data_IF_078230460464
#
_entry.id   IF_078230460464
#
_cell.length_a   1.000
_cell.length_b   1.000
_cell.length_c   1.000
_cell.angle_alpha   90.00
_cell.angle_beta   90.00
_cell.angle_gamma   90.00
#
_symmetry.space_group_name_H-M   'P 1'
#
loop_
_entity.id
_entity.type
_entity.pdbx_description
1 polymer ?
#
# COMPACT_ATOMS: atom_id res chain seq x y z
N UNK A 1 13.99 36.84 3.06
CA UNK A 1 13.21 36.24 4.48
C UNK A 1 14.07 34.99 4.02
N UNK A 2 14.33 34.12 4.42
CA UNK A 2 14.61 32.88 4.31
C UNK A 2 13.76 32.11 5.58
N UNK A 3 12.63 31.48 5.76
CA UNK A 3 12.02 30.92 6.92
C UNK A 3 11.90 29.26 6.30
N UNK A 4 13.22 29.38 7.68
CA UNK A 4 13.69 28.07 7.71
C UNK A 4 14.20 27.86 8.98
N UNK A 5 14.23 26.23 10.34
CA UNK A 5 14.07 26.16 11.09
C UNK A 5 15.55 25.37 11.06
N UNK A 6 16.69 25.51 11.75
CA UNK A 6 17.83 24.44 11.55
C UNK A 6 17.52 23.33 12.43
N UNK A 7 17.93 22.16 11.82
CA UNK A 7 17.95 20.65 12.59
C UNK A 7 19.50 20.45 13.18
N UNK A 8 19.14 19.80 14.27
CA UNK A 8 19.71 19.65 15.75
C UNK A 8 19.88 18.30 16.07
N UNK A 9 20.79 17.47 16.23
CA UNK A 9 20.79 16.05 16.37
C UNK A 9 20.00 15.99 17.97
N UNK A 10 19.56 17.16 18.73
CA UNK A 10 18.95 16.73 18.94
C UNK A 10 16.54 16.70 18.82
N UNK A 11 17.10 16.91 17.80
CA UNK A 11 16.03 16.70 16.95
C UNK A 11 15.51 15.12 16.26
N UNK A 12 16.33 15.01 15.77
CA UNK A 12 16.45 13.17 15.34
C UNK A 12 16.01 12.29 16.97
N UNK A 13 16.79 12.62 17.87
CA UNK A 13 16.85 12.24 19.15
C UNK A 13 15.22 12.27 19.65
N UNK A 14 14.96 13.72 19.62
CA UNK A 14 13.54 13.40 19.98
C UNK A 14 12.39 13.08 19.48
N UNK A 15 12.72 12.52 17.94
CA UNK A 15 11.88 12.09 16.46
C UNK A 15 11.45 10.61 17.29
N UNK A 16 13.17 9.92 16.96
CA UNK A 16 13.04 8.65 17.55
C UNK A 16 12.51 8.15 19.02
N UNK A 17 13.11 8.94 19.76
CA UNK A 17 12.27 8.77 21.24
C UNK A 17 10.63 8.90 21.02
N UNK A 18 9.98 9.72 20.28
CA UNK A 18 8.69 9.55 20.48
C UNK A 18 8.14 8.18 19.46
N UNK A 19 8.80 8.12 18.42
CA UNK A 19 8.30 6.45 17.64
C UNK A 19 8.30 5.72 18.80
N UNK A 20 9.47 5.44 19.37
CA UNK A 20 9.99 4.11 20.22
C UNK A 20 8.59 4.10 21.50
N UNK A 21 8.57 5.41 22.68
CA UNK A 21 7.17 5.69 23.25
C UNK A 21 5.86 5.09 22.95
N UNK A 22 5.83 5.63 21.22
CA UNK A 22 4.56 5.17 21.11
C UNK A 22 3.85 3.95 20.20
N UNK A 23 5.34 3.99 19.79
CA UNK A 23 4.90 2.06 18.93
C UNK A 23 6.18 0.67 19.54
N UNK A 24 6.86 1.44 20.25
CA UNK A 24 7.83 0.12 20.56
C UNK A 24 7.39 -0.67 20.83
N UNK A 25 6.34 -0.91 21.57
CA UNK A 25 5.58 -2.48 21.95
C UNK A 25 5.45 -3.22 20.75
N UNK A 26 5.49 -2.99 19.64
CA UNK A 26 4.94 -3.74 18.39
C UNK A 26 6.34 -3.74 17.16
N UNK A 27 6.97 -2.90 17.77
CA UNK A 27 8.97 -3.10 17.02
C UNK A 27 9.57 -4.28 17.79
N UNK A 28 10.05 -5.15 17.03
CA UNK A 28 10.86 -6.32 17.35
C UNK A 28 12.28 -5.44 18.13
N UNK A 29 12.70 -6.62 18.88
CA UNK A 29 14.30 -6.29 19.86
C UNK A 29 15.19 -5.84 18.47
N UNK A 30 15.17 -6.83 17.35
CA UNK A 30 16.03 -7.14 16.22
C UNK A 30 15.71 -6.13 15.15
N UNK A 31 14.71 -5.38 15.24
CA UNK A 31 14.48 -3.92 14.41
C UNK A 31 16.15 -3.63 13.95
N UNK A 32 15.96 -3.77 12.34
CA UNK A 32 17.67 -3.24 11.77
C UNK A 32 17.71 -1.83 11.93
N UNK A 33 16.82 -0.61 12.04
CA UNK A 33 16.48 0.59 12.16
C UNK A 33 17.33 0.23 14.07
N UNK A 34 17.34 -0.02 15.01
CA UNK A 34 18.20 0.03 16.22
C UNK A 34 19.50 0.48 16.31
N UNK A 35 20.25 -0.14 14.57
CA UNK A 35 21.81 -0.32 13.89
C UNK A 35 21.85 0.30 12.97
N UNK A 36 20.49 2.16 12.75
CA UNK A 36 20.89 3.06 11.89
C UNK A 36 21.63 3.94 12.36
N UNK A 37 22.24 4.58 11.56
CA UNK A 37 22.92 5.84 11.31
C UNK A 37 21.34 7.18 11.23
N UNK A 38 21.73 7.71 11.89
CA UNK A 38 21.09 9.57 12.10
C UNK A 38 21.85 10.46 11.54
N UNK A 39 21.77 11.60 10.64
CA UNK A 39 22.50 12.70 10.86
C UNK A 39 21.61 13.50 10.17
N UNK A 40 22.08 14.69 10.49
CA UNK A 40 21.66 16.38 9.73
C UNK A 40 22.61 16.01 8.47
N UNK A 41 21.64 16.27 7.34
CA UNK A 41 21.83 16.10 5.78
C UNK A 41 22.41 17.38 5.54
N UNK A 42 23.12 18.01 4.56
CA UNK A 42 23.71 19.36 3.83
C UNK A 42 23.21 19.19 2.47
N UNK A 43 23.31 17.69 1.61
CA UNK A 43 23.10 17.27 0.61
C UNK A 43 21.98 16.54 0.31
N UNK A 44 20.50 17.15 1.06
CA UNK A 44 19.48 16.89 0.68
C UNK A 44 18.93 17.60 -0.72
N UNK A 45 18.38 16.98 -1.54
CA UNK A 45 17.84 18.40 -2.65
C UNK A 45 16.84 18.91 -1.83
N UNK A 46 16.52 20.09 -2.34
CA UNK A 46 15.77 21.39 -1.44
C UNK A 46 14.56 20.98 -1.12
N UNK A 47 13.74 20.30 -1.64
CA UNK A 47 12.37 20.06 -1.41
C UNK A 47 12.14 18.56 -0.67
N UNK A 48 13.56 17.82 -0.25
CA UNK A 48 13.40 16.90 1.16
C UNK A 48 14.30 17.22 2.11
N UNK A 49 12.86 17.40 2.45
CA UNK A 49 13.16 17.56 4.69
C UNK A 49 13.52 16.30 5.52
N UNK A 50 13.49 15.24 4.70
CA UNK A 50 13.88 13.92 5.27
C UNK A 50 13.85 13.00 4.68
N UNK A 51 14.88 11.70 4.83
CA UNK A 51 14.70 10.96 3.92
C UNK A 51 15.26 9.41 4.73
N UNK A 52 14.67 8.45 4.74
CA UNK A 52 15.18 7.23 5.52
C UNK A 52 15.69 6.12 3.97
N UNK A 53 16.73 5.83 4.28
CA UNK A 53 17.39 5.05 3.11
C UNK A 53 18.03 3.22 3.57
N UNK A 54 17.25 2.44 3.22
CA UNK A 54 17.34 1.18 3.82
C UNK A 54 18.59 0.18 3.30
N UNK A 55 19.18 0.61 2.57
CA UNK A 55 20.03 0.31 1.54
C UNK A 55 21.30 0.57 2.72
N UNK A 56 21.60 1.65 2.76
CA UNK A 56 22.65 2.30 3.51
C UNK A 56 22.62 2.45 5.31
N UNK A 57 21.49 2.04 5.87
CA UNK A 57 20.49 1.86 6.92
C UNK A 57 20.56 3.36 7.84
N UNK A 58 20.66 4.25 6.74
CA UNK A 58 20.56 5.69 7.39
C UNK A 58 19.42 6.91 7.34
N UNK A 59 18.91 7.61 8.35
CA UNK A 59 18.04 8.47 8.55
C UNK A 59 19.16 9.73 8.30
N UNK A 60 18.45 10.49 7.52
CA UNK A 60 19.13 11.47 6.89
C UNK A 60 17.71 13.04 8.04
N UNK A 61 18.30 13.52 8.30
CA UNK A 61 17.23 15.35 8.28
C UNK A 61 17.74 16.71 7.97
N UNK A 62 16.92 17.09 6.69
CA UNK A 62 17.55 18.41 6.13
C UNK A 62 18.63 19.20 7.28
N UNK A 63 19.80 19.78 7.02
CA UNK A 63 20.02 21.11 8.05
C UNK A 63 19.06 22.06 8.06
N UNK A 64 17.97 22.50 6.82
CA UNK A 64 17.37 23.33 6.86
C UNK A 64 16.03 22.88 6.96
N UNK A 65 14.89 23.07 7.31
CA UNK A 65 13.63 22.48 7.55
C UNK A 65 12.43 23.40 6.80
N UNK A 66 11.44 23.70 6.27
CA UNK A 66 10.68 24.83 6.20
C UNK A 66 9.94 25.31 7.26
N UNK A 67 9.61 26.66 7.78
CA UNK A 67 9.23 27.06 8.95
C UNK A 67 8.08 25.96 9.42
N UNK A 68 6.88 25.69 8.18
CA UNK A 68 5.64 25.02 8.60
C UNK A 68 6.09 23.90 9.05
N UNK A 69 7.03 23.21 9.22
CA UNK A 69 7.12 21.45 9.94
C UNK A 69 8.18 21.73 11.07
N UNK A 70 8.06 20.94 12.00
CA UNK A 70 9.17 21.53 12.91
C UNK A 70 10.22 20.23 12.70
N UNK A 71 11.43 20.39 12.75
CA UNK A 71 12.58 19.64 12.44
C UNK A 71 12.42 17.71 13.30
N UNK A 72 11.82 17.78 14.35
CA UNK A 72 11.36 16.82 14.86
C UNK A 72 10.15 16.25 14.81
N UNK A 73 9.23 16.31 14.10
CA UNK A 73 8.08 15.77 13.35
C UNK A 73 8.71 15.40 11.87
N UNK A 74 9.49 15.94 11.58
CA UNK A 74 9.91 15.30 10.22
C UNK A 74 10.87 14.05 10.49
N UNK A 75 11.93 14.15 11.79
CA UNK A 75 11.96 13.01 12.16
C UNK A 75 11.43 12.19 12.23
N UNK A 76 10.25 12.25 13.70
CA UNK A 76 9.31 11.69 13.46
C UNK A 76 8.64 10.37 12.11
N UNK A 77 8.58 10.78 11.13
CA UNK A 77 7.82 10.66 10.20
C UNK A 77 9.56 9.43 9.15
N UNK A 78 10.63 10.29 9.24
CA UNK A 78 11.72 9.10 8.47
C UNK A 78 11.75 7.78 9.32
N UNK A 79 11.78 8.34 10.85
CA UNK A 79 12.00 7.05 11.90
C UNK A 79 10.77 5.93 12.11
N UNK A 80 9.49 6.26 11.53
CA UNK A 80 8.35 5.25 10.88
C UNK A 80 8.84 4.74 10.05
N UNK A 81 9.74 5.62 9.01
CA UNK A 81 9.47 4.60 7.55
C UNK A 81 10.75 3.73 8.20
N UNK A 82 11.84 3.86 8.87
CA UNK A 82 12.97 3.17 9.21
C UNK A 82 12.14 1.88 10.39
N UNK A 83 11.75 2.05 11.23
CA UNK A 83 10.78 0.95 11.67
C UNK A 83 9.95 -0.01 11.39
N UNK A 84 9.29 0.33 10.27
CA UNK A 84 9.14 -0.37 8.92
C UNK A 84 9.02 -1.61 8.80
N UNK A 85 8.50 -2.75 9.05
CA UNK A 85 8.83 -4.16 8.70
C UNK A 85 9.46 -4.99 7.84
N UNK A 86 10.94 -5.43 7.48
CA UNK A 86 11.02 -6.04 6.20
C UNK A 86 9.92 -6.29 5.37
N UNK A 87 9.17 -7.32 6.36
CA UNK A 87 7.99 -8.26 5.66
C UNK A 87 6.75 -7.71 5.48
N UNK A 88 6.61 -6.90 6.07
CA UNK A 88 5.54 -5.76 5.62
C UNK A 88 5.98 -4.69 3.90
N UNK A 89 6.92 -4.14 4.36
CA UNK A 89 7.80 -3.76 3.04
C UNK A 89 7.39 -4.96 1.76
N UNK A 90 8.58 -5.88 1.97
CA UNK A 90 8.48 -7.00 0.80
C UNK A 90 7.53 -7.05 0.47
N UNK A 91 6.23 -7.19 1.22
CA UNK A 91 5.13 -7.97 1.04
C UNK A 91 4.33 -7.11 -0.05
N UNK A 92 4.40 -5.60 -0.07
CA UNK A 92 3.60 -4.56 -0.64
C UNK A 92 4.21 -3.61 -1.41
N UNK A 93 5.70 -3.94 -1.36
CA UNK A 93 6.39 -3.31 -2.22
C UNK A 93 6.04 -2.69 -3.89
N UNK A 94 5.43 -3.97 -4.17
CA UNK A 94 5.38 -4.31 -5.67
C UNK A 94 3.50 -3.57 -5.90
N UNK A 95 3.09 -3.21 -4.91
CA UNK A 95 1.49 -2.82 -5.47
C UNK A 95 2.17 -1.99 -6.17
N UNK A 96 1.19 -1.16 -7.05
CA UNK A 96 1.04 -0.09 -8.40
C UNK A 96 0.97 1.25 -7.44
N UNK A 97 0.26 1.17 -6.10
CA UNK A 97 0.26 2.53 -5.38
C UNK A 97 1.00 2.54 -4.60
N UNK A 98 2.30 1.76 -4.05
CA UNK A 98 3.16 1.36 -2.86
C UNK A 98 3.50 2.64 -2.55
N UNK A 99 4.05 3.71 -3.36
CA UNK A 99 4.22 4.95 -2.92
C UNK A 99 3.42 5.75 -2.20
N UNK A 100 2.04 5.58 -2.51
CA UNK A 100 0.74 6.44 -1.99
C UNK A 100 0.30 5.47 -0.69
N UNK A 101 0.32 3.82 -0.61
CA UNK A 101 0.55 3.43 0.96
C UNK A 101 1.53 3.44 1.55
N UNK A 102 3.08 3.60 1.44
CA UNK A 102 4.00 3.66 1.90
C UNK A 102 3.75 4.75 3.03
N UNK A 103 3.78 5.82 2.30
CA UNK A 103 3.85 7.62 2.54
C UNK A 103 2.80 7.37 3.47
N UNK A 104 1.44 7.32 2.81
CA UNK A 104 0.53 7.52 3.59
C UNK A 104 0.07 6.96 4.82
N UNK A 105 0.69 5.70 5.11
CA UNK A 105 0.52 5.22 6.34
C UNK A 105 1.42 5.60 7.50
N UNK A 106 2.60 5.89 6.99
CA UNK A 106 3.68 7.03 7.77
C UNK A 106 3.72 7.84 7.99
N UNK A 107 2.99 9.21 6.98
CA UNK A 107 2.26 10.34 7.43
C UNK A 107 0.91 10.14 8.48
N UNK A 108 0.15 8.84 8.39
CA UNK A 108 -0.81 8.86 9.61
C UNK A 108 -0.63 8.27 10.49
N UNK A 109 0.15 7.50 10.76
CA UNK A 109 1.14 6.94 12.10
C UNK A 109 1.93 8.69 13.01
N UNK A 110 2.44 9.13 12.11
CA UNK A 110 3.19 10.07 12.13
C UNK A 110 2.20 11.55 13.22
N UNK A 111 1.20 11.52 12.66
CA UNK A 111 0.26 12.20 13.15
C UNK A 111 -0.42 12.09 14.19
N UNK A 112 -0.47 10.97 14.78
CA UNK A 112 -0.74 10.08 16.26
C UNK A 112 0.01 10.58 17.42
N UNK A 113 1.10 11.01 16.84
CA UNK A 113 2.25 11.17 17.79
C UNK A 113 1.67 12.74 18.47
N UNK A 114 2.34 12.86 19.41
CA UNK A 114 2.41 14.77 19.75
C UNK A 114 3.27 15.57 18.77
N UNK A 115 3.10 16.75 18.29
CA UNK A 115 3.81 17.26 17.94
C UNK A 115 4.29 18.07 18.66
N UNK A 116 6.05 18.15 18.29
CA UNK A 116 6.75 19.49 18.95
C UNK A 116 6.47 21.04 18.64
N UNK A 117 5.46 21.07 17.29
CA UNK A 117 5.14 22.59 16.79
C UNK A 117 4.32 23.01 18.07
N UNK A 118 4.66 24.15 18.85
CA UNK A 118 4.03 24.81 20.17
C UNK A 118 2.32 24.95 19.92
N UNK A 119 1.89 25.72 18.71
CA UNK A 119 0.65 26.30 18.78
C UNK A 119 0.02 26.70 17.05
N UNK A 120 0.74 26.21 16.10
CA UNK A 120 -0.08 26.61 14.71
C UNK A 120 0.08 25.53 13.78
N UNK A 121 -0.62 24.39 13.47
CA UNK A 121 -0.52 23.44 12.64
C UNK A 121 -1.14 24.18 11.47
N UNK A 122 -0.62 25.27 11.11
CA UNK A 122 -1.44 24.96 9.67
C UNK A 122 -0.45 24.29 8.58
N UNK A 123 0.28 23.50 8.21
CA UNK A 123 1.18 22.94 7.27
C UNK A 123 0.68 21.33 7.91
N UNK A 124 -0.35 20.92 7.06
CA UNK A 124 -0.21 19.01 7.37
C UNK A 124 0.88 18.88 5.99
N UNK A 125 1.42 17.83 5.99
CA UNK A 125 2.37 17.08 5.16
C UNK A 125 2.07 17.07 3.83
N UNK A 126 2.86 17.18 2.79
CA UNK A 126 3.17 17.55 1.63
C UNK A 126 1.80 16.53 0.75
N UNK A 127 2.10 15.33 1.42
CA UNK A 127 1.58 14.23 1.18
C UNK A 127 -0.38 13.83 1.52
N UNK A 128 -0.88 14.71 2.34
CA UNK A 128 -1.90 15.44 2.13
C UNK A 128 -2.70 16.19 0.89
N UNK A 129 -1.87 16.34 0.15
CA UNK A 129 -2.12 17.40 -0.92
C UNK A 129 -2.13 16.43 -1.82
N UNK A 130 -1.74 15.20 -2.37
CA UNK A 130 -1.66 14.12 -3.11
C UNK A 130 -2.96 13.13 -2.96
N UNK A 131 -3.69 13.03 -4.07
CA UNK A 131 -5.04 12.25 -3.96
C UNK A 131 -5.18 11.48 -4.96
N UNK A 132 -5.60 10.35 -4.12
CA UNK A 132 -6.12 9.03 -5.07
C UNK A 132 -7.14 9.50 -6.00
N UNK A 133 -7.12 9.05 -7.37
CA UNK A 133 -8.88 8.76 -7.97
C UNK A 133 -10.08 9.15 -6.95
N UNK A 134 -10.34 8.11 -6.20
CA UNK A 134 -11.16 8.43 -4.67
C UNK A 134 -11.87 10.00 -4.48
N UNK A 135 -10.66 10.88 -4.74
CA UNK A 135 -10.68 11.77 -4.17
C UNK A 135 -9.66 12.04 -2.13
N UNK A 136 -9.78 10.72 -1.81
CA UNK A 136 -8.81 10.61 -0.47
C UNK A 136 -7.42 11.38 -0.52
N UNK A 137 -6.73 11.87 -0.14
CA UNK A 137 -5.66 12.14 0.67
C UNK A 137 -4.62 11.00 0.24
N UNK A 138 -3.13 10.85 0.51
CA UNK A 138 -3.19 9.48 1.08
C UNK A 138 -2.74 8.77 2.68
N UNK A 139 -2.80 9.70 3.38
CA UNK A 139 -3.12 9.61 4.52
C UNK A 139 -4.71 9.22 5.30
N UNK A 140 -5.40 9.96 4.40
CA UNK A 140 -7.04 9.49 4.45
C UNK A 140 -7.19 8.07 4.21
N UNK A 141 -6.53 7.50 2.80
CA UNK A 141 -6.66 6.22 2.85
C UNK A 141 -5.81 5.46 3.64
N UNK A 142 -4.88 5.88 4.03
CA UNK A 142 -4.10 5.08 5.12
C UNK A 142 -5.18 4.83 6.66
N UNK A 143 -5.70 5.92 7.04
CA UNK A 143 -6.93 6.00 7.83
C UNK A 143 -8.03 5.26 7.53
N UNK A 144 -8.40 4.96 6.57
CA UNK A 144 -9.59 4.25 5.82
C UNK A 144 -8.95 2.29 5.91
N UNK A 145 -8.06 2.17 5.80
CA UNK A 145 -6.72 0.96 5.65
C UNK A 145 -7.43 0.26 7.33
N UNK A 146 -6.72 1.69 8.13
CA UNK A 146 -6.47 1.73 9.77
C UNK A 146 -8.06 1.11 10.50
N UNK A 147 -9.27 1.72 9.53
CA UNK A 147 -10.59 1.80 10.38
C UNK A 147 -11.29 0.52 9.64
N UNK A 148 -10.94 -0.48 8.65
CA UNK A 148 -10.69 -1.33 8.93
C UNK A 148 -10.63 -2.62 9.58
N UNK A 149 -9.51 -2.39 9.38
CA UNK A 149 -8.57 -3.97 10.15
C UNK A 149 -8.28 -3.35 11.84
N UNK A 150 -8.56 -2.31 12.43
CA UNK A 150 -7.92 -1.97 13.53
C UNK A 150 -6.40 -1.76 13.84
N UNK A 151 -6.60 -0.50 14.74
CA UNK A 151 -4.72 -0.10 14.95
C UNK A 151 -4.36 -0.86 15.81
N UNK A 152 -4.62 -2.30 16.84
CA UNK A 152 -3.75 -3.15 17.08
C UNK A 152 -2.83 -4.27 15.53
N UNK A 153 -3.96 -4.43 14.76
CA UNK A 153 -3.78 -4.91 13.88
C UNK A 153 -2.45 -4.20 12.62
N UNK A 154 -3.10 -3.30 12.53
CA UNK A 154 -2.45 -2.92 11.39
C UNK A 154 -1.01 -2.55 12.22
N UNK A 155 -0.56 -2.09 13.71
CA UNK A 155 0.84 -1.66 13.92
C UNK A 155 1.50 -3.10 13.89
N UNK A 156 1.00 -4.63 14.19
CA UNK A 156 1.47 -5.33 14.22
C UNK A 156 1.77 -5.84 12.81
N UNK A 157 1.05 -5.40 12.13
CA UNK A 157 1.48 -5.33 10.37
C UNK A 157 2.92 -4.74 9.87
N UNK A 158 2.64 -3.42 10.24
CA UNK A 158 3.72 -2.71 9.65
C UNK A 158 5.01 -2.14 10.68
N UNK A 159 5.01 -2.34 12.26
CA UNK A 159 6.15 -2.72 12.69
C UNK A 159 6.14 -3.91 13.34
N UNK A 160 5.90 -4.82 13.80
CA UNK A 160 5.59 -5.92 14.27
C UNK A 160 6.15 -7.71 12.94
N UNK A 161 5.78 -7.29 11.80
CA UNK A 161 6.07 -7.91 10.80
C UNK A 161 5.13 -9.04 11.09
N UNK A 162 3.53 -9.28 11.61
CA UNK A 162 3.28 -10.26 11.60
C UNK A 162 2.43 -11.19 10.65
N UNK A 163 2.51 -11.84 9.88
CA UNK A 163 1.99 -12.53 9.02
C UNK A 163 0.49 -12.46 8.29
N UNK A 164 -0.04 -12.79 10.10
CA UNK A 164 -1.57 -12.56 9.48
C UNK A 164 -2.21 -11.42 9.36
N UNK A 165 -1.63 -10.47 10.31
CA UNK A 165 -1.75 -8.91 10.05
C UNK A 165 -1.52 -8.85 8.90
N UNK A 166 -0.14 -8.51 8.38
CA UNK A 166 0.02 -7.75 7.16
C UNK A 166 -0.93 -8.65 6.11
N UNK A 167 -1.39 -9.73 6.23
CA UNK A 167 -2.57 -9.96 4.76
C UNK A 167 -3.80 -9.57 5.21
N UNK A 168 -4.55 -9.54 6.52
CA UNK A 168 -5.49 -8.12 6.63
C UNK A 168 -5.16 -6.89 6.09
N UNK A 169 -4.13 -6.11 6.27
CA UNK A 169 -3.69 -4.93 5.91
C UNK A 169 -3.46 -5.13 4.43
N UNK A 170 -3.37 -6.11 3.66
CA UNK A 170 -3.31 -6.32 2.24
C UNK A 170 -4.31 -6.44 1.60
N UNK A 171 -5.85 -7.07 2.16
CA UNK A 171 -6.78 -7.07 1.82
C UNK A 171 -7.24 -5.82 2.04
N UNK A 172 -7.28 -5.27 3.37
CA UNK A 172 -8.12 -4.04 3.07
C UNK A 172 -7.66 -3.04 2.44
N UNK A 173 -6.64 -3.18 2.25
CA UNK A 173 -5.38 -2.37 0.73
C UNK A 173 -6.32 -2.18 -0.44
N UNK A 174 -6.46 -3.92 -1.25
CA UNK A 174 -7.10 -3.93 -2.10
C UNK A 174 -8.40 -3.17 -2.43
N UNK A 175 -9.55 -3.22 -1.31
CA UNK A 175 -10.42 -2.42 -1.21
C UNK A 175 -10.38 -0.71 -1.06
N UNK A 176 -9.16 0.20 -1.01
CA UNK A 176 -9.23 1.39 -0.52
C UNK A 176 -7.90 2.33 -1.28
N UNK A 177 -7.18 1.40 -2.05
CA UNK A 177 -6.36 1.76 -3.23
C UNK A 177 -6.67 1.30 -4.39
N UNK A 178 -6.74 2.29 -5.86
CA UNK A 178 -7.33 2.03 -6.80
C UNK A 178 -7.08 0.18 -7.48
N UNK A 179 -7.76 -0.04 -7.97
CA UNK A 179 -8.04 -1.49 -8.15
C UNK A 179 -7.28 -1.30 -10.00
N UNK A 180 -6.25 -1.48 -10.26
CA UNK A 180 -5.76 -1.70 -11.56
C UNK A 180 -5.08 -2.80 -12.12
N UNK A 181 -4.53 -2.92 -13.03
CA UNK A 181 -3.76 -3.88 -13.71
C UNK A 181 -2.26 -4.35 -13.25
N UNK A 182 -2.18 -5.71 -13.15
CA UNK A 182 -1.32 -6.00 -12.51
C UNK A 182 -0.60 -7.13 -13.34
N UNK A 183 0.70 -7.07 -13.64
CA UNK A 183 1.22 -8.07 -14.54
C UNK A 183 1.58 -9.19 -13.40
N UNK A 184 1.51 -9.05 -12.16
CA UNK A 184 2.14 -10.20 -10.58
C UNK A 184 0.52 -10.54 -10.84
N UNK A 185 -0.43 -10.44 -10.75
CA UNK A 185 -1.55 -10.78 -10.95
C UNK A 185 -2.61 -11.66 -12.26
N UNK A 186 -1.68 -11.32 -13.14
CA UNK A 186 -1.86 -11.98 -14.74
C UNK A 186 -0.96 -13.04 -14.40
N UNK A 187 0.08 -12.97 -13.65
CA UNK A 187 1.22 -14.27 -13.36
C UNK A 187 0.60 -15.32 -12.60
N UNK A 188 -0.08 -14.50 -11.32
CA UNK A 188 -0.92 -15.63 -10.53
C UNK A 188 -2.04 -16.47 -10.97
N UNK A 189 -3.04 -15.65 -11.35
CA UNK A 189 -3.96 -16.39 -12.10
C UNK A 189 -3.45 -17.46 -13.51
N UNK A 190 -2.57 -17.01 -13.92
CA UNK A 190 -2.36 -18.62 -14.46
C UNK A 190 -1.72 -19.69 -14.41
N UNK A 191 -0.77 -19.32 -13.21
CA UNK A 191 -0.48 -20.19 -11.97
C UNK A 191 -1.47 -20.91 -11.62
N UNK A 192 -2.53 -20.63 -11.06
CA UNK A 192 -3.76 -20.64 -10.43
C UNK A 192 -4.96 -21.20 -10.78
N UNK A 193 -4.26 -21.13 -12.78
CA UNK A 193 -5.49 -21.56 -13.47
C UNK A 193 -4.76 -23.16 -14.04
N UNK A 194 -3.65 -23.30 -13.57
CA UNK A 194 -2.97 -24.83 -14.25
C UNK A 194 -3.73 -25.83 -13.74
N UNK A 195 -4.28 -25.83 -12.41
CA UNK A 195 -5.04 -26.63 -11.57
C UNK A 195 -6.51 -27.15 -12.26
N UNK A 196 -7.32 -26.29 -13.51
CA UNK A 196 -8.54 -25.78 -13.87
C UNK A 196 -9.09 -24.49 -13.38
N UNK A 197 -10.40 -23.84 -13.67
CA UNK A 197 -10.77 -22.40 -13.85
C UNK A 197 -9.87 -21.45 -14.18
N UNK A 198 -9.00 -21.51 -14.74
CA UNK A 198 -8.03 -20.70 -15.47
C UNK A 198 -9.04 -19.49 -16.27
N UNK A 199 -9.73 -19.87 -17.59
CA UNK A 199 -10.46 -19.27 -17.95
C UNK A 199 -11.49 -18.40 -17.41
N UNK A 200 -12.70 -19.19 -16.55
CA UNK A 200 -13.09 -18.28 -15.54
C UNK A 200 -12.50 -17.08 -14.49
N UNK A 201 -11.09 -17.75 -14.53
CA UNK A 201 -10.46 -16.76 -13.14
C UNK A 201 -9.90 -14.97 -14.46
N UNK A 202 -10.07 -15.83 -15.95
CA UNK A 202 -8.95 -14.74 -16.17
C UNK A 202 -10.27 -13.66 -17.30
N UNK A 203 -11.36 -14.22 -17.07
CA UNK A 203 -12.52 -13.44 -17.57
C UNK A 203 -12.93 -12.85 -16.45
N UNK A 204 -13.17 -13.19 -15.45
CA UNK A 204 -13.35 -12.53 -14.14
C UNK A 204 -12.91 -11.35 -13.92
N UNK A 205 -11.59 -11.62 -13.79
CA UNK A 205 -10.30 -10.36 -13.71
C UNK A 205 -10.60 -9.32 -14.88
N UNK A 206 -10.61 -9.61 -16.17
CA UNK A 206 -11.04 -8.93 -17.21
C UNK A 206 -12.55 -7.96 -16.88
N UNK A 207 -13.28 -8.53 -16.37
CA UNK A 207 -14.75 -8.40 -15.57
C UNK A 207 -14.68 -7.11 -14.43
N UNK A 208 -13.55 -7.44 -13.68
CA UNK A 208 -12.90 -6.95 -12.38
C UNK A 208 -12.52 -5.34 -13.15
N UNK A 209 -11.47 -5.08 -13.38
CA UNK A 209 -10.61 -4.11 -14.21
C UNK A 209 -12.14 -3.22 -14.84
N UNK A 210 -12.86 -3.91 -15.67
CA UNK A 210 -14.13 -2.99 -16.26
C UNK A 210 -15.21 -2.46 -15.49
N UNK A 211 -15.35 -3.25 -14.53
CA UNK A 211 -16.26 -2.46 -13.14
C UNK A 211 -14.97 -1.68 -12.23
N UNK A 212 -13.87 -1.54 -12.55
CA UNK A 212 -13.28 -0.36 -11.62
C UNK A 212 -13.14 0.66 -12.76
N UNK A 213 -13.22 0.82 -13.94
CA UNK A 213 -12.71 1.41 -14.98
C UNK A 213 -11.59 1.73 -15.66
N UNK A 214 -11.53 0.57 -15.76
CA UNK A 214 -9.83 0.64 -16.03
C UNK A 214 -9.62 -0.31 -17.35
N UNK A 215 -9.11 0.12 -18.61
CA UNK A 215 -8.83 -0.37 -19.26
C UNK A 215 -8.30 -1.68 -19.22
N UNK A 216 -8.50 -2.58 -19.90
CA UNK A 216 -8.40 -3.93 -20.33
C UNK A 216 -6.79 -3.44 -20.37
N UNK A 217 -5.79 -5.33 -19.57
CA UNK A 217 -4.67 -4.98 -20.04
C UNK A 217 -4.28 -4.98 -21.49
N UNK A 218 -3.06 -4.22 -22.01
CA UNK A 218 -2.47 -4.49 -22.95
C UNK A 218 -1.27 -5.19 -23.26
N UNK A 219 -1.74 -6.40 -22.95
CA UNK A 219 -0.72 -8.25 -22.93
C UNK A 219 -1.82 -9.42 -23.23
N UNK A 220 -0.98 -10.36 -23.92
CA UNK A 220 -1.38 -11.59 -24.51
C UNK A 220 -1.97 -11.96 -22.98
N UNK A 221 -3.30 -12.71 -23.28
CA UNK A 221 -3.64 -13.81 -22.60
C UNK A 221 -3.09 -15.07 -21.84
N UNK A 222 -1.72 -15.51 -22.55
CA UNK A 222 -0.98 -16.28 -21.93
C UNK A 222 -1.79 -17.86 -21.68
N UNK A 223 -2.76 -17.85 -23.14
CA UNK A 223 -3.28 -19.17 -22.97
C UNK A 223 -4.35 -19.25 -21.73
N UNK A 224 -4.53 -18.42 -21.07
CA UNK A 224 -5.94 -18.10 -20.08
C UNK A 224 -7.51 -18.20 -20.65
N UNK A 225 -7.40 -17.35 -21.56
CA UNK A 225 -8.25 -17.08 -22.73
C UNK A 225 -8.15 -17.60 -23.98
N UNK A 226 -9.47 -18.23 -24.27
CA UNK A 226 -9.57 -18.41 -25.97
C UNK A 226 -9.31 -17.19 -27.12
N UNK A 227 -8.71 -16.38 -26.58
CA UNK A 227 -8.29 -15.14 -27.76
C UNK A 227 -6.72 -14.80 -27.48
N UNK A 228 -6.27 -14.54 -28.37
CA UNK A 228 -4.64 -14.06 -28.33
C UNK A 228 -3.86 -13.11 -27.02
N UNK A 229 -5.14 -11.81 -27.25
CA UNK A 229 -5.10 -10.65 -26.09
C UNK A 229 -6.24 -10.12 -25.78
N UNK A 230 -6.35 -9.60 -24.10
CA UNK A 230 -7.30 -8.86 -23.86
C UNK A 230 -8.12 -8.07 -24.70
N UNK A 231 -7.32 -7.30 -25.61
CA UNK A 231 -8.17 -6.62 -27.14
C UNK A 231 -8.70 -7.13 -27.70
N UNK A 232 -8.68 -8.48 -27.93
CA UNK A 232 -9.36 -9.52 -29.06
C UNK A 232 -11.00 -9.70 -28.22
N UNK A 233 -11.13 -9.06 -26.74
CA UNK A 233 -12.38 -9.08 -26.22
C UNK A 233 -13.26 -8.04 -27.06
N UNK A 234 -14.63 -9.04 -26.94
CA UNK A 234 -15.72 -8.05 -28.27
C UNK A 234 -16.31 -6.77 -26.93
N UNK A 235 -17.13 -5.73 -27.31
CA UNK A 235 -17.69 -5.27 -26.13
C UNK A 235 -18.51 -5.34 -25.60
N UNK A 236 -19.27 -6.64 -26.59
CA UNK A 236 -20.24 -7.42 -25.71
C UNK A 236 -19.95 -8.54 -24.59
N UNK A 237 -19.00 -8.96 -25.01
CA UNK A 237 -18.46 -10.18 -24.29
C UNK A 237 -18.01 -9.18 -23.29
N UNK A 238 -16.75 -8.19 -23.00
CA UNK A 238 -16.32 -7.44 -22.08
C UNK A 238 -17.46 -6.90 -21.05
N UNK A 239 -18.96 -6.78 -21.27
CA UNK A 239 -19.71 -6.04 -20.67
C UNK A 239 -20.60 -7.32 -19.87
N UNK A 240 -20.63 -8.23 -20.67
CA UNK A 240 -20.85 -9.83 -20.09
C UNK A 240 -20.42 -10.21 -18.57
N UNK A 241 -18.92 -9.68 -18.94
CA UNK A 241 -17.74 -10.02 -18.16
C UNK A 241 -17.85 -9.58 -16.93
N UNK A 242 -17.94 -8.22 -16.72
CA UNK A 242 -17.87 -6.73 -16.20
C UNK A 242 -19.13 -7.37 -15.32
N UNK A 243 -20.56 -7.47 -15.86
CA UNK A 243 -21.71 -7.60 -15.38
C UNK A 243 -21.22 -9.24 -14.09
N UNK A 244 -21.32 -10.16 -14.20
CA UNK A 244 -20.74 -11.50 -14.12
C UNK A 244 -19.94 -10.97 -12.39
N UNK A 245 -17.99 -9.98 -13.43
CA UNK A 245 -17.75 -10.00 -12.39
C UNK A 245 -18.16 -9.20 -10.97
N UNK A 246 -19.07 -8.40 -11.29
CA UNK A 246 -19.74 -7.41 -10.31
C UNK A 246 -20.69 -8.68 -9.10
N UNK A 247 -21.33 -9.26 -9.73
CA UNK A 247 -22.12 -10.32 -9.27
C UNK A 247 -21.36 -11.16 -8.23
N UNK A 248 -20.35 -11.62 -8.84
CA UNK A 248 -19.45 -12.54 -8.07
C UNK A 248 -18.41 -11.64 -7.05
N UNK A 249 -17.97 -10.16 -6.81
CA UNK A 249 -17.94 -9.15 -5.94
C UNK A 249 -18.85 -9.13 -4.93
N UNK A 250 -19.98 -9.06 -5.30
CA UNK A 250 -21.40 -9.21 -4.64
C UNK A 250 -21.34 -10.46 -3.36
N UNK A 251 -20.82 -11.68 -3.78
CA UNK A 251 -21.07 -12.65 -2.93
C UNK A 251 -19.52 -12.80 -2.04
N UNK A 252 -18.26 -12.65 -2.68
CA UNK A 252 -17.34 -12.93 -2.37
C UNK A 252 -16.68 -11.78 -1.88
N UNK A 253 -17.45 -10.68 -1.51
CA UNK A 253 -16.93 -9.50 -0.82
C UNK A 253 -15.01 -9.08 -1.20
N UNK A 254 -14.53 -9.24 0.20
CA UNK A 254 -12.92 -8.23 -0.12
C UNK A 254 -12.35 -9.81 0.09
N UNK A 255 -13.00 -11.24 -0.40
CA UNK A 255 -12.01 -12.01 -1.16
C UNK A 255 -12.02 -11.72 -2.72
N UNK A 256 -13.15 -11.58 -3.27
CA UNK A 256 -12.75 -10.45 -4.50
C UNK A 256 -11.86 -10.03 -4.71
N UNK A 257 -11.54 -8.68 -3.97
CA UNK A 257 -10.44 -7.54 -4.21
C UNK A 257 -9.59 -7.81 -3.83
N UNK A 258 -9.58 -9.24 -2.74
CA UNK A 258 -7.84 -9.45 -2.37
C UNK A 258 -7.38 -10.19 -3.62
N UNK A 259 -8.35 -11.23 -4.32
CA UNK A 259 -7.84 -12.08 -5.39
C UNK A 259 -7.09 -11.31 -6.21
N UNK A 260 -7.29 -10.40 -6.40
CA UNK A 260 -7.53 -9.23 -8.03
C UNK A 260 -6.34 -8.42 -7.61
N UNK A 261 -6.35 -7.38 -6.44
CA UNK A 261 -5.64 -6.11 -6.10
C UNK A 261 -4.92 -6.43 -4.84
N UNK A 262 -4.95 -7.19 -4.18
CA UNK A 262 -3.93 -7.57 -3.03
C UNK A 262 -2.67 -7.69 -3.95
N UNK A 263 -1.30 -7.26 -3.46
CA UNK A 263 0.18 -7.29 -3.40
C UNK A 263 0.26 -8.04 -2.46
N UNK A 264 0.11 -8.94 -1.40
CA UNK A 264 0.60 -9.68 -0.80
C UNK A 264 0.31 -11.25 -1.56
N UNK A 265 0.86 -11.76 -2.08
CA UNK A 265 0.90 -12.78 -2.39
C UNK A 265 0.25 -13.72 -2.30
N UNK A 266 0.68 -14.23 -0.52
CA UNK A 266 0.11 -15.23 0.11
C UNK A 266 -1.40 -15.10 0.23
N UNK A 267 -1.71 -14.20 0.59
CA UNK A 267 -3.23 -13.53 0.72
C UNK A 267 -4.54 -13.50 -0.94
N UNK A 268 -3.29 -13.32 -1.79
CA UNK A 268 -3.61 -12.74 -3.34
C UNK A 268 -3.70 -14.69 -3.44
N UNK A 269 -3.17 -15.38 -3.67
CA UNK A 269 -3.33 -17.32 -3.81
C UNK A 269 -4.52 -17.41 -2.82
N UNK A 270 -4.05 -17.49 -2.26
CA UNK A 270 -5.76 -17.55 -0.89
C UNK A 270 -6.80 -17.21 -1.52
N UNK A 271 -6.93 -16.00 -1.85
CA UNK A 271 -8.06 -15.60 -2.48
C UNK A 271 -8.11 -15.86 -3.73
N UNK A 272 -7.19 -15.81 -4.62
CA UNK A 272 -7.69 -16.93 -5.83
C UNK A 272 -8.26 -18.09 -6.05
N UNK A 273 -7.78 -18.76 -5.02
CA UNK A 273 -8.21 -20.35 -4.66
C UNK A 273 -9.52 -20.38 -4.40
N UNK A 274 -10.02 -19.68 -3.79
CA UNK A 274 -11.50 -19.75 -2.81
C UNK A 274 -12.55 -18.80 -3.96
N UNK A 275 -11.74 -17.77 -4.83
CA UNK A 275 -12.59 -17.30 -5.73
C UNK A 275 -12.95 -18.09 -6.95
N UNK A 276 -12.42 -18.97 -7.25
CA UNK A 276 -12.06 -20.04 -8.45
C UNK A 276 -13.27 -21.26 -8.01
N UNK A 277 -13.45 -21.42 -7.12
CA UNK A 277 -14.29 -22.61 -6.52
C UNK A 277 -15.91 -21.77 -6.59
N UNK A 278 -15.87 -20.09 -6.39
CA UNK A 278 -17.37 -19.35 -6.61
C UNK A 278 -17.60 -19.73 -7.99
N UNK A 279 -16.16 -18.93 -8.88
CA UNK A 279 -16.77 -19.14 -10.25
C UNK A 279 -16.88 -20.53 -11.29
N UNK A 280 -16.42 -21.68 -10.57
CA UNK A 280 -16.80 -22.96 -10.87
C UNK A 280 -17.94 -23.28 -10.91
N UNK A 281 -18.68 -22.69 -9.45
CA UNK A 281 -19.99 -22.49 -9.50
C UNK A 281 -21.14 -21.96 -10.16
N UNK A 282 -20.70 -20.94 -10.45
CA UNK A 282 -22.10 -19.60 -10.76
C UNK A 282 -21.12 -18.93 -12.08
N UNK A 283 -20.45 -19.21 -12.54
CA UNK A 283 -19.47 -18.05 -13.54
C UNK A 283 -20.13 -18.64 -14.97
N UNK A 284 -20.88 -18.04 -15.99
CA UNK A 284 -21.26 -18.63 -17.20
C UNK A 284 -20.15 -18.42 -18.07
N UNK A 285 -19.74 -19.42 -19.30
CA UNK A 285 -18.96 -19.19 -20.41
C UNK A 285 -19.60 -17.56 -20.94
N UNK A 286 -18.33 -17.08 -21.16
CA UNK A 286 -18.64 -15.73 -21.89
C UNK A 286 -17.29 -16.14 -23.63
N UNK A 287 -16.54 -16.64 -23.17
CA UNK A 287 -15.75 -16.65 -24.85
C UNK A 287 -15.17 -18.00 -24.64
#
# INVERSE_FOLDING_TARGET
MNLAQRATPDNLRAGNHSVLEHYGKYIPDNSPCFGARAEISHNLPSIVQGRWTYKTSLVELGANIQLLNHPSDVAKHEFVHCYTHPDFKTRNEKHPFWRAMNEGLTTHLTEKMPSAARFWNFGKDAYHRFKLPSGDSWPQAAQRVESKVGEDTLLRAFFGGDSSAISKVSTAAAQVYPQVASQRTESQIWLAGQLRGSQQLAECYAGALLAADQPLPDSWTRNMLPVFSFSDIKPEQAKLMQEQAQASRQRMGEVFDAAFFSADTKTQQQSLGALREDLLMYWKPVL
#
